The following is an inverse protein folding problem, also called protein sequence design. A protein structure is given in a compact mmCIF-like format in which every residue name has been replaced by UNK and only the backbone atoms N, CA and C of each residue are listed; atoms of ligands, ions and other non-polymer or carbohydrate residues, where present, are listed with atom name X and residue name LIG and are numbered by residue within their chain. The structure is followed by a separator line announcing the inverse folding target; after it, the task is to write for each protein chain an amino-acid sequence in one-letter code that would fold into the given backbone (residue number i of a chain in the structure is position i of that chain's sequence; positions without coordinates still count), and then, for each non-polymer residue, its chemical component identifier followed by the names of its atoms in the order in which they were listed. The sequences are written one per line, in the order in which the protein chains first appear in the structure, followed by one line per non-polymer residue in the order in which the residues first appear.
data_IF_641040043205
#
_entry.id   IF_641040043205
#
_cell.length_a   1.000
_cell.length_b   1.000
_cell.length_c   1.000
_cell.angle_alpha   90.00
_cell.angle_beta   90.00
_cell.angle_gamma   90.00
#
_symmetry.space_group_name_H-M   'P 1'
#
loop_
_entity.id
_entity.type
_entity.pdbx_description
1 polymer ?
#
# COMPACT_ATOMS: atom_id res chain seq x y z
N UNK A 1 17.28 2.88 -24.57
CA UNK A 1 18.33 3.59 -25.04
C UNK A 1 18.98 2.05 -25.02
N UNK A 2 19.52 1.03 -25.95
CA UNK A 2 20.48 0.05 -25.75
C UNK A 2 21.61 0.39 -25.00
N UNK A 3 22.04 -0.93 -24.60
CA UNK A 3 23.36 -0.93 -24.16
C UNK A 3 24.77 -0.08 -24.81
N UNK A 4 24.23 -0.80 -26.82
CA UNK A 4 25.23 -0.43 -27.41
C UNK A 4 25.82 0.98 -27.70
N UNK A 5 24.29 2.07 -27.68
CA UNK A 5 24.55 3.46 -27.77
C UNK A 5 25.29 4.16 -26.86
N UNK A 6 25.05 3.42 -25.69
CA UNK A 6 25.64 4.25 -24.10
C UNK A 6 27.03 3.64 -24.21
N UNK A 7 27.27 2.79 -24.90
CA UNK A 7 28.93 2.50 -25.08
C UNK A 7 29.66 3.33 -25.90
N UNK A 8 28.66 3.70 -26.69
CA UNK A 8 29.48 4.86 -27.92
C UNK A 8 28.90 6.22 -26.98
N UNK A 9 28.12 7.32 -26.21
CA UNK A 9 28.07 7.83 -25.96
C UNK A 9 29.34 8.46 -24.46
N UNK A 10 29.51 6.82 -24.08
CA UNK A 10 30.66 6.99 -22.82
C UNK A 10 32.10 7.08 -23.48
N UNK A 11 31.80 6.69 -24.67
CA UNK A 11 33.73 6.65 -25.75
C UNK A 11 33.32 8.45 -26.14
N UNK A 12 32.22 8.78 -26.38
CA UNK A 12 32.30 10.30 -26.81
C UNK A 12 32.50 11.29 -25.61
N UNK A 13 32.18 10.99 -24.40
CA UNK A 13 32.19 11.89 -23.46
C UNK A 13 33.97 11.78 -22.97
N UNK A 14 34.49 10.76 -23.20
CA UNK A 14 35.65 10.28 -22.43
C UNK A 14 36.77 10.88 -24.04
N UNK A 15 36.10 10.84 -24.67
CA UNK A 15 36.76 11.78 -26.19
C UNK A 15 37.07 13.85 -25.48
N UNK A 16 36.23 13.95 -24.81
CA UNK A 16 36.14 15.01 -24.73
C UNK A 16 34.73 15.78 -25.89
N UNK A 17 34.20 14.90 -26.27
CA UNK A 17 33.01 15.97 -26.95
C UNK A 17 32.03 16.47 -26.38
N UNK A 18 31.42 17.39 -27.16
CA UNK A 18 29.52 17.87 -26.32
C UNK A 18 28.73 17.07 -26.87
N UNK A 19 27.91 17.36 -25.81
CA UNK A 19 26.69 16.29 -26.04
C UNK A 19 25.79 16.51 -27.38
N UNK A 20 25.85 18.00 -27.99
CA UNK A 20 25.43 17.84 -28.91
C UNK A 20 26.03 17.50 -30.31
N UNK A 21 27.53 17.38 -30.49
CA UNK A 21 28.59 16.61 -31.19
C UNK A 21 28.31 15.32 -31.42
N UNK A 22 27.89 14.64 -30.09
CA UNK A 22 27.96 13.26 -30.04
C UNK A 22 26.70 12.75 -30.73
N UNK A 23 25.74 13.42 -30.27
CA UNK A 23 24.38 13.30 -30.84
C UNK A 23 24.13 13.26 -32.36
N UNK A 24 25.20 14.44 -33.14
CA UNK A 24 25.06 14.33 -34.61
C UNK A 24 25.83 13.02 -35.49
N UNK A 25 26.97 12.35 -34.20
CA UNK A 25 27.97 11.30 -34.89
C UNK A 25 26.87 9.60 -34.25
N UNK A 26 26.34 10.29 -33.58
CA UNK A 26 25.49 8.98 -32.97
C UNK A 26 23.95 8.67 -34.47
N UNK A 27 23.98 9.88 -34.39
CA UNK A 27 22.76 9.91 -35.86
C UNK A 27 23.12 9.76 -37.10
N UNK A 28 24.95 9.58 -37.10
CA UNK A 28 25.00 9.66 -38.60
C UNK A 28 24.87 7.22 -38.60
N UNK A 29 25.93 7.05 -37.25
CA UNK A 29 25.44 5.83 -37.09
C UNK A 29 24.56 5.05 -36.74
N UNK A 30 23.48 5.28 -36.67
CA UNK A 30 22.53 4.55 -36.03
C UNK A 30 21.05 5.21 -36.82
N UNK A 31 21.56 6.16 -37.61
CA UNK A 31 20.29 7.22 -38.42
C UNK A 31 18.83 6.47 -37.54
N UNK A 32 17.88 5.45 -38.36
CA UNK A 32 16.76 5.81 -37.78
C UNK A 32 16.78 5.01 -36.02
N UNK A 33 17.28 4.19 -35.96
CA UNK A 33 17.52 3.77 -34.51
C UNK A 33 18.50 4.55 -33.37
N UNK A 34 18.97 6.12 -33.95
CA UNK A 34 19.48 6.37 -32.76
C UNK A 34 18.45 6.84 -32.16
N UNK A 35 19.14 6.95 -30.42
CA UNK A 35 18.25 7.34 -29.19
C UNK A 35 17.98 8.98 -29.64
N UNK A 36 16.62 9.44 -28.95
CA UNK A 36 16.61 10.66 -28.79
C UNK A 36 17.89 11.76 -28.69
N UNK A 37 17.59 13.09 -28.98
CA UNK A 37 18.76 14.07 -28.57
C UNK A 37 18.84 14.44 -27.00
N UNK A 38 17.19 14.00 -26.30
CA UNK A 38 17.23 14.39 -24.58
C UNK A 38 17.66 12.88 -24.15
N UNK A 39 17.56 11.71 -24.61
CA UNK A 39 18.46 10.59 -23.87
C UNK A 39 20.07 11.15 -24.06
N UNK A 40 20.33 10.85 -25.38
CA UNK A 40 21.78 11.29 -25.39
C UNK A 40 22.05 12.65 -24.29
N UNK A 41 22.09 13.17 -24.04
CA UNK A 41 22.07 14.19 -23.55
C UNK A 41 22.23 14.31 -22.10
N UNK A 42 21.27 13.41 -21.46
CA UNK A 42 21.02 12.96 -20.30
C UNK A 42 22.34 11.53 -19.84
N UNK A 43 22.77 11.07 -20.81
CA UNK A 43 23.41 9.78 -20.48
C UNK A 43 24.69 10.76 -20.40
N UNK A 44 25.12 11.94 -21.30
CA UNK A 44 26.12 12.44 -21.43
C UNK A 44 27.02 13.11 -20.11
N UNK A 45 25.80 13.74 -19.24
CA UNK A 45 25.48 14.53 -18.18
C UNK A 45 26.34 13.32 -17.26
N UNK A 46 25.30 12.34 -17.23
CA UNK A 46 25.77 11.33 -16.15
C UNK A 46 27.00 10.46 -16.65
N UNK A 47 27.69 10.35 -17.61
CA UNK A 47 29.23 9.94 -17.72
C UNK A 47 30.22 10.88 -17.04
N UNK A 48 29.79 12.46 -17.17
CA UNK A 48 30.64 13.27 -16.80
C UNK A 48 30.69 13.33 -15.56
N UNK A 49 29.67 12.75 -14.49
CA UNK A 49 29.69 12.81 -13.41
C UNK A 49 30.52 11.33 -12.46
N UNK A 50 31.18 10.44 -13.82
CA UNK A 50 31.68 9.82 -13.44
C UNK A 50 31.12 8.00 -13.39
N UNK A 51 29.89 8.32 -13.57
CA UNK A 51 29.09 7.23 -13.42
C UNK A 51 29.14 5.84 -14.51
N UNK A 52 30.54 5.20 -13.90
CA UNK A 52 30.63 4.39 -15.34
C UNK A 52 30.02 3.11 -15.91
N UNK A 53 28.62 2.92 -15.00
CA UNK A 53 28.00 1.80 -15.26
C UNK A 53 27.02 2.00 -16.50
N UNK A 54 27.46 1.38 -17.62
CA UNK A 54 26.63 1.01 -19.01
C UNK A 54 25.21 0.63 -18.91
N UNK A 55 25.09 -0.23 -17.73
CA UNK A 55 23.58 -0.94 -17.37
C UNK A 55 22.99 0.36 -16.71
N UNK A 56 21.31 0.25 -16.88
CA UNK A 56 20.79 0.62 -15.31
C UNK A 56 21.01 0.26 -14.46
N UNK A 57 21.09 1.06 -13.09
CA UNK A 57 20.73 0.62 -11.83
C UNK A 57 19.72 -0.22 -12.03
N UNK A 58 19.74 -1.53 -11.00
CA UNK A 58 18.19 -2.41 -10.50
C UNK A 58 17.29 -1.31 -10.20
N UNK A 59 16.52 -1.03 -10.65
CA UNK A 59 15.07 -0.92 -10.61
C UNK A 59 14.53 -0.73 -9.46
N UNK A 60 14.76 0.23 -8.25
CA UNK A 60 14.34 -0.26 -7.05
C UNK A 60 12.96 -0.26 -7.23
N UNK A 61 12.31 -1.49 -7.13
CA UNK A 61 10.82 -1.55 -7.28
C UNK A 61 10.49 -1.60 -5.91
N UNK A 62 9.30 -0.43 -5.54
CA UNK A 62 8.65 -0.18 -4.08
C UNK A 62 8.31 -2.12 -3.75
N UNK A 63 8.76 -2.38 -2.89
CA UNK A 63 7.93 -3.83 -2.12
C UNK A 63 6.69 -4.42 -2.38
N UNK A 64 6.22 -4.46 -3.23
CA UNK A 64 4.80 -5.04 -3.08
C UNK A 64 4.17 -5.25 -1.60
N UNK A 65 4.45 -4.00 -0.65
CA UNK A 65 3.73 -4.80 0.61
C UNK A 65 2.14 -5.47 0.29
N UNK A 66 1.88 -5.04 -0.47
CA UNK A 66 0.21 -5.82 0.09
C UNK A 66 0.21 -7.29 0.38
N UNK A 67 1.52 -8.49 0.01
CA UNK A 67 1.39 -9.51 0.51
C UNK A 67 2.25 -10.00 1.93
N UNK A 68 2.45 -8.93 2.93
CA UNK A 68 2.38 -9.67 4.35
C UNK A 68 1.33 -10.24 4.92
N UNK A 69 1.86 -11.21 5.47
CA UNK A 69 0.89 -12.03 6.35
C UNK A 69 0.20 -10.88 7.80
N UNK A 70 1.07 -9.82 7.74
CA UNK A 70 0.52 -8.94 8.92
C UNK A 70 -0.36 -8.17 8.23
N UNK A 71 -0.52 -7.67 6.88
CA UNK A 71 -1.43 -6.75 6.56
C UNK A 71 -3.00 -7.86 6.00
N UNK A 72 -2.75 -9.39 5.91
CA UNK A 72 -3.87 -9.94 5.87
C UNK A 72 -4.41 -9.79 6.75
N UNK A 73 -3.80 -10.05 8.69
CA UNK A 73 -4.06 -10.28 9.42
C UNK A 73 -4.91 -9.24 10.29
N UNK A 74 -4.04 -8.09 10.06
CA UNK A 74 -5.11 -6.82 10.54
C UNK A 74 -6.40 -6.42 9.77
N UNK A 75 -6.15 -6.58 8.49
CA UNK A 75 -7.35 -6.62 7.31
C UNK A 75 -8.83 -7.23 7.94
N UNK A 76 -8.53 -8.96 8.23
CA UNK A 76 -9.46 -9.51 8.51
C UNK A 76 -9.80 -9.30 10.27
N UNK A 77 -9.02 -8.87 11.08
CA UNK A 77 -9.36 -8.32 12.45
C UNK A 77 -10.12 -7.46 12.16
N UNK A 78 -10.04 -6.15 11.41
CA UNK A 78 -10.38 -5.22 11.58
C UNK A 78 -11.67 -5.55 10.78
N UNK A 79 -12.38 -6.82 10.05
CA UNK A 79 -13.63 -7.14 9.50
C UNK A 79 -14.14 -8.37 10.32
N UNK A 80 -13.42 -8.92 10.96
CA UNK A 80 -14.13 -9.81 12.30
C UNK A 80 -14.77 -8.73 13.22
N UNK A 81 -14.01 -7.69 13.69
CA UNK A 81 -14.37 -6.74 14.66
C UNK A 81 -15.65 -5.75 14.19
N UNK A 82 -15.56 -5.19 13.44
CA UNK A 82 -16.93 -4.85 12.63
C UNK A 82 -17.71 -5.27 12.73
N UNK A 83 -18.27 -6.73 12.33
CA UNK A 83 -18.96 -8.34 11.96
C UNK A 83 -19.37 -8.14 13.28
N UNK A 84 -18.62 -7.85 14.60
CA UNK A 84 -19.02 -8.32 16.10
C UNK A 84 -19.68 -6.89 16.89
N UNK A 85 -19.55 -6.03 15.82
CA UNK A 85 -20.02 -4.33 16.85
C UNK A 85 -21.15 -4.33 15.59
N UNK A 86 -21.59 -5.19 14.58
CA UNK A 86 -22.42 -4.94 13.56
C UNK A 86 -23.51 -5.64 14.27
N UNK A 87 -23.31 -6.69 14.45
CA UNK A 87 -24.12 -7.94 15.25
C UNK A 87 -24.56 -7.15 16.73
N UNK A 88 -23.84 -6.36 17.58
CA UNK A 88 -23.80 -5.76 18.84
C UNK A 88 -25.32 -4.59 18.47
N UNK A 89 -25.39 -4.07 17.53
CA UNK A 89 -26.31 -3.52 17.28
C UNK A 89 -27.89 -3.94 16.14
N UNK A 90 -27.52 -5.25 15.96
CA UNK A 90 -28.89 -5.44 15.11
C UNK A 90 -29.66 -6.80 16.06
N UNK A 91 -28.75 -7.24 16.84
CA UNK A 91 -29.70 -7.91 17.69
C UNK A 91 -30.25 -7.25 18.88
N UNK A 92 -29.88 -5.90 19.05
CA UNK A 92 -31.14 -4.86 19.81
C UNK A 92 -32.36 -4.94 19.13
N UNK A 93 -32.09 -4.26 17.84
CA UNK A 93 -33.13 -4.55 17.17
C UNK A 93 -34.46 -5.54 16.70
N UNK A 94 -33.49 -6.55 16.77
CA UNK A 94 -33.90 -7.78 16.16
C UNK A 94 -35.09 -8.96 17.19
N UNK A 95 -35.28 -8.03 18.08
CA UNK A 95 -36.14 -8.87 19.32
C UNK A 95 -37.13 -8.02 20.06
N UNK A 96 -38.32 -7.87 19.06
CA UNK A 96 -39.76 -7.22 19.12
C UNK A 96 -40.62 -8.58 19.47
N UNK A 97 -40.92 -9.09 20.52
CA UNK A 97 -42.19 -10.32 20.90
C UNK A 97 -43.51 -9.62 20.85
N UNK A 98 -43.71 -10.22 19.82
CA UNK A 98 -45.42 -9.75 19.56
C UNK A 98 -46.61 -10.71 20.57
N UNK A 99 -46.94 -10.09 21.52
CA UNK A 99 -48.57 -10.29 21.93
C UNK A 99 -48.82 -12.10 22.64
N UNK A 100 -49.71 -11.70 23.45
CA UNK A 100 -50.48 -12.99 24.81
C UNK A 100 -49.41 -13.62 25.49
N UNK A 101 -50.31 -13.92 26.82
CA UNK A 101 -51.15 -14.15 27.33
C UNK A 101 -50.92 -13.16 28.94
N UNK A 102 -52.39 -12.63 29.51
CA UNK A 102 -52.18 -12.05 30.88
C UNK A 102 -52.24 -13.18 31.88
N UNK A 103 -51.70 -13.40 33.01
CA UNK A 103 -52.34 -13.79 34.31
C UNK A 103 -51.26 -14.52 35.29
N UNK A 104 -50.17 -14.30 36.04
CA UNK A 104 -49.96 -14.36 37.15
C UNK A 104 -49.05 -13.72 38.11
N UNK A 105 -48.86 -12.51 38.06
CA UNK A 105 -48.35 -11.23 38.82
C UNK A 105 -48.61 -11.47 40.29
N UNK A 106 -49.93 -11.90 41.01
CA UNK A 106 -50.21 -11.33 42.19
C UNK A 106 -49.86 -12.50 43.31
N UNK A 107 -48.39 -13.31 43.06
CA UNK A 107 -48.14 -14.46 43.74
C UNK A 107 -46.88 -14.15 44.23
N UNK A 108 -46.14 -13.04 43.97
CA UNK A 108 -44.54 -13.03 43.74
C UNK A 108 -44.39 -11.69 45.13
N UNK A 109 -45.18 -10.99 45.20
CA UNK A 109 -45.00 -9.41 46.21
C UNK A 109 -44.73 -10.18 47.68
N UNK A 110 -45.54 -11.14 48.30
CA UNK A 110 -45.50 -11.82 49.74
C UNK A 110 -44.38 -12.52 50.49
N UNK A 111 -43.20 -13.05 49.77
CA UNK A 111 -42.09 -13.71 50.53
C UNK A 111 -40.65 -13.23 50.70
N UNK A 112 -40.65 -12.05 50.57
CA UNK A 112 -39.51 -11.49 50.59
C UNK A 112 -39.52 -10.29 51.09
N UNK A 113 -40.74 -9.80 52.13
CA UNK A 113 -40.48 -8.94 53.34
C UNK A 113 -40.45 -9.69 54.48
N UNK A 114 -39.44 -10.16 54.67
CA UNK A 114 -38.86 -10.58 56.09
C UNK A 114 -37.03 -10.90 56.30
N UNK A 115 -36.69 -10.77 55.52
CA UNK A 115 -34.80 -10.95 55.30
C UNK A 115 -33.97 -9.62 55.45
N UNK A 116 -34.09 -8.54 55.38
CA UNK A 116 -33.17 -7.38 56.05
C UNK A 116 -33.27 -6.58 56.53
N UNK A 117 -33.81 -5.98 57.51
CA UNK A 117 -33.85 -5.24 58.29
C UNK A 117 -34.15 -5.36 59.71
N UNK A 118 -33.24 -6.20 60.81
CA UNK A 118 -32.74 -6.00 61.66
C UNK A 118 -31.47 -6.01 62.00
N UNK A 119 -31.20 -4.59 62.11
CA UNK A 119 -29.41 -4.29 62.91
C UNK A 119 -29.99 -4.11 64.14
N UNK A 120 -28.94 -4.70 64.65
CA UNK A 120 -28.61 -4.57 66.08
C UNK A 120 -27.00 -3.62 66.22
N UNK A 121 -27.42 -2.48 67.36
CA UNK A 121 -27.08 -3.07 68.31
C UNK A 121 -28.31 -3.24 69.82
#
# INVERSE_FOLDING_TARGET
MAVRQRGSIKFCVKFGETAGDTYEMMKSVYLSDCSSHSNVSRWCAKFRDDRENIKDAPRTSKPRSSRTDENRFQRNYSLERSMKTAHSYFWLLSWRPNSFVDENLSNQTTILRDKSLVASP
#
